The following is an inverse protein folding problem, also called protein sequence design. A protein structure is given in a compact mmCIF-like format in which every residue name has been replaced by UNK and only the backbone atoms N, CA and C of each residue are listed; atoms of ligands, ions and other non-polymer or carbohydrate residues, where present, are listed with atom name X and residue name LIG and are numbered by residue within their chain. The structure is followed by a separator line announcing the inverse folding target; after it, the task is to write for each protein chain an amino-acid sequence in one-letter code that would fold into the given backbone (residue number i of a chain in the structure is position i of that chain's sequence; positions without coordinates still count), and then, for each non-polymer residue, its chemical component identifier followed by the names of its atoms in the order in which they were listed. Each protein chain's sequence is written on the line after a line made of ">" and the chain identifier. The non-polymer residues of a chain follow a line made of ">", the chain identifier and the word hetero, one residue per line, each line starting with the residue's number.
data_IF_014028728277
#
_entry.id   IF_014028728277
#
_cell.length_a   1.000
_cell.length_b   1.000
_cell.length_c   1.000
_cell.angle_alpha   90.00
_cell.angle_beta   90.00
_cell.angle_gamma   90.00
#
_symmetry.space_group_name_H-M   'P 1'
#
loop_
_entity.id
_entity.type
_entity.pdbx_description
1 polymer ?
#
# COMPACT_ATOMS: atom_id res chain seq x y z
N UNK A 1 8.75 9.44 -14.55
CA UNK A 1 6.99 8.99 -14.76
C UNK A 1 6.21 9.32 -13.11
N UNK A 2 5.68 10.48 -13.07
CA UNK A 2 4.87 10.55 -12.00
C UNK A 2 3.51 9.24 -11.95
N UNK A 3 3.52 8.59 -11.13
CA UNK A 3 2.75 7.52 -11.11
C UNK A 3 1.58 8.88 -10.18
N UNK A 4 0.88 9.06 -11.53
CA UNK A 4 -0.72 9.92 -11.19
C UNK A 4 -1.37 8.71 -10.84
N UNK A 5 -1.66 9.01 -9.47
CA UNK A 5 -3.03 8.49 -8.47
C UNK A 5 -3.11 7.19 -8.14
N UNK A 6 -3.43 6.53 -7.25
CA UNK A 6 -3.11 5.81 -6.83
C UNK A 6 -4.63 4.90 -7.78
N UNK A 7 -4.82 3.66 -8.15
CA UNK A 7 -6.00 3.23 -8.69
C UNK A 7 -7.23 3.13 -8.10
N UNK A 8 -8.04 3.52 -8.23
CA UNK A 8 -9.53 3.84 -7.68
C UNK A 8 -9.95 2.76 -6.96
N UNK A 9 -9.56 1.47 -7.46
CA UNK A 9 -9.70 0.01 -6.75
C UNK A 9 -9.17 0.50 -5.52
N UNK A 10 -7.77 0.08 -5.22
CA UNK A 10 -6.62 0.91 -4.39
C UNK A 10 -7.44 1.60 -3.55
N UNK A 11 -7.42 3.23 -4.16
CA UNK A 11 -8.05 3.92 -2.96
C UNK A 11 -9.49 3.26 -2.57
N UNK A 12 -10.45 2.57 -2.99
CA UNK A 12 -12.09 2.66 -2.50
C UNK A 12 -11.51 1.38 -1.35
N UNK A 13 -10.11 0.33 -1.36
CA UNK A 13 -9.81 -0.37 -0.66
C UNK A 13 -9.32 0.36 0.62
N UNK A 14 -8.33 0.95 0.55
CA UNK A 14 -8.05 1.53 1.76
C UNK A 14 -8.74 2.30 2.68
N UNK A 15 -9.57 3.43 1.69
CA UNK A 15 -10.99 3.82 2.45
C UNK A 15 -11.99 3.57 3.53
N UNK A 16 -12.48 2.33 2.76
CA UNK A 16 -13.58 1.05 3.64
C UNK A 16 -12.24 0.09 4.59
N UNK A 17 -11.05 0.08 4.62
CA UNK A 17 -10.09 -0.61 5.40
C UNK A 17 -9.85 0.51 6.67
N UNK A 18 -9.96 2.02 6.29
CA UNK A 18 -9.41 3.01 6.80
C UNK A 18 -9.85 3.12 8.70
N UNK A 19 -11.34 2.20 8.91
CA UNK A 19 -11.54 1.79 10.20
C UNK A 19 -10.58 0.52 10.63
N UNK A 20 -9.96 -0.18 10.03
CA UNK A 20 -9.47 -1.31 10.36
C UNK A 20 -7.71 -1.70 10.05
N UNK A 21 -7.18 -2.64 11.18
CA UNK A 21 -6.16 -2.50 10.95
C UNK A 21 -5.22 -2.80 9.96
N UNK A 22 -4.34 -2.08 9.16
CA UNK A 22 -3.49 -2.01 8.04
C UNK A 22 -2.45 -2.98 8.62
N UNK A 23 -2.34 -3.85 8.26
CA UNK A 23 -1.30 -4.99 9.13
C UNK A 23 0.13 -4.48 8.39
N UNK A 24 1.36 -4.54 8.52
CA UNK A 24 2.46 -4.39 7.75
C UNK A 24 3.14 -5.79 7.61
N UNK A 25 2.65 -6.72 6.93
CA UNK A 25 3.03 -7.97 6.49
C UNK A 25 4.96 -8.08 6.01
N UNK A 26 5.79 -6.99 6.08
CA UNK A 26 6.59 -7.31 5.10
C UNK A 26 7.35 -6.08 4.35
N UNK A 27 8.24 -5.76 3.59
CA UNK A 27 8.40 -5.47 2.70
C UNK A 27 9.21 -6.25 1.49
N UNK A 28 9.31 -5.33 0.12
CA UNK A 28 9.66 -6.30 -1.05
C UNK A 28 10.78 -4.96 -1.29
N UNK A 29 12.16 -5.43 -1.39
CA UNK A 29 13.28 -4.52 -1.63
C UNK A 29 12.94 -4.59 -3.88
N UNK A 30 12.88 -3.15 -4.05
CA UNK A 30 12.45 -3.31 -5.68
C UNK A 30 13.91 -2.44 -6.04
N UNK A 31 14.83 -2.15 -5.22
CA UNK A 31 16.27 -1.25 -6.04
C UNK A 31 16.90 -1.28 -4.51
N UNK A 32 18.39 -1.31 -5.10
CA UNK A 32 19.18 -0.81 -3.97
C UNK A 32 18.74 0.15 -2.70
N UNK A 33 18.10 1.17 -3.13
CA UNK A 33 17.17 2.54 -2.30
C UNK A 33 15.78 2.23 -2.42
N UNK A 34 15.18 1.21 -2.96
CA UNK A 34 13.94 1.37 -2.69
C UNK A 34 13.41 0.20 -2.05
N UNK A 35 12.44 0.14 -1.07
CA UNK A 35 11.59 -0.58 -0.37
C UNK A 35 10.41 -0.66 -0.44
N UNK A 36 9.31 -1.20 -1.06
CA UNK A 36 7.60 -1.06 -1.15
C UNK A 36 7.07 -2.19 0.45
N UNK A 37 6.39 -1.61 0.52
CA UNK A 37 5.57 -1.77 1.73
C UNK A 37 4.28 -3.04 1.60
N UNK A 38 4.93 -4.21 1.97
CA UNK A 38 3.47 -4.93 1.48
C UNK A 38 2.67 -5.08 3.13
N UNK A 39 1.33 -4.92 2.80
CA UNK A 39 0.22 -4.62 3.55
C UNK A 39 -0.59 -5.15 3.29
N UNK A 40 -0.96 -5.99 4.43
CA UNK A 40 -2.22 -6.53 4.04
C UNK A 40 -3.39 -6.26 5.08
N UNK A 41 -4.41 -5.95 3.62
CA UNK A 41 -5.79 -5.26 4.14
C UNK A 41 -6.75 -6.43 4.76
N UNK A 42 -8.04 -6.08 5.16
CA UNK A 42 -9.14 -7.13 5.45
C UNK A 42 -9.75 -8.19 4.28
N UNK A 43 -9.59 -9.30 4.84
CA UNK A 43 -9.63 -10.16 4.05
C UNK A 43 -8.19 -11.00 3.20
N UNK A 44 -7.16 -10.98 3.80
CA UNK A 44 -6.03 -11.29 3.85
C UNK A 44 -5.42 -10.75 2.20
N UNK A 45 -6.22 -9.97 1.93
CA UNK A 45 -5.81 -9.26 0.38
C UNK A 45 -4.62 -8.40 0.32
N UNK A 46 -3.21 -8.33 -0.10
CA UNK A 46 -2.57 -8.14 0.00
C UNK A 46 -1.95 -6.96 -1.00
N UNK A 47 -1.74 -5.71 -0.45
CA UNK A 47 -1.28 -4.46 -1.69
C UNK A 47 0.62 -4.11 -1.15
N UNK A 48 1.16 -4.18 -2.07
CA UNK A 48 2.29 -3.06 -2.00
C UNK A 48 1.87 -1.59 -2.59
N UNK A 49 2.37 -1.05 -1.13
CA UNK A 49 2.10 0.58 -1.12
C UNK A 49 4.03 0.87 -1.02
N UNK A 50 3.94 1.98 -1.67
CA UNK A 50 5.06 2.74 -1.82
C UNK A 50 4.98 3.79 -0.30
N UNK A 51 6.50 3.95 0.20
CA UNK A 51 5.93 5.33 1.49
C UNK A 51 5.32 6.52 1.19
N UNK A 52 5.58 6.81 -0.02
CA UNK A 52 5.22 8.36 -0.74
C UNK A 52 3.94 7.72 -0.75
N UNK A 53 3.27 7.31 -0.84
CA UNK A 53 1.55 6.84 -1.01
C UNK A 53 1.27 6.87 0.53
N UNK A 54 1.86 6.54 1.45
CA UNK A 54 1.72 6.67 2.79
C UNK A 54 1.32 8.16 3.55
N UNK A 55 2.04 8.77 3.00
CA UNK A 55 2.81 10.16 3.73
C UNK A 55 1.43 10.98 3.27
N UNK A 56 0.46 11.11 2.46
CA UNK A 56 -0.56 11.79 1.56
C UNK A 56 -2.12 11.47 2.04
#
# INVERSE_FOLDING_TARGET
>A
MRIKLIPNRIRKLIRRNKKSLLEIKGYKKVSNCKKILLIEVINKNRIWLLEKEMKN
#
